data_IF_099488550905
#
_entry.id   IF_099488550905
#
_cell.length_a   1.000
_cell.length_b   1.000
_cell.length_c   1.000
_cell.angle_alpha   90.00
_cell.angle_beta   90.00
_cell.angle_gamma   90.00
#
_symmetry.space_group_name_H-M   'P 1'
#
loop_
_entity.id
_entity.type
_entity.pdbx_description
1 polymer ?
#
# COMPACT_ATOMS: atom_id res chain seq x y z
N UNK A 1 -6.54 25.83 -10.50
CA UNK A 1 -5.85 24.50 -10.47
C UNK A 1 -5.42 24.69 -12.08
N UNK A 2 -4.58 24.47 -12.70
CA UNK A 2 -3.99 24.01 -13.57
C UNK A 2 -4.07 22.70 -13.87
N UNK A 3 -4.05 22.96 -15.28
CA UNK A 3 -4.58 21.66 -16.27
C UNK A 3 -3.73 20.03 -15.48
N UNK A 4 -2.62 20.11 -14.98
CA UNK A 4 -2.11 19.20 -14.72
C UNK A 4 -2.70 19.20 -13.22
N UNK A 5 -2.76 19.88 -12.47
CA UNK A 5 -3.45 19.94 -11.28
C UNK A 5 -4.85 19.13 -10.89
N UNK A 6 -5.60 19.06 -12.13
CA UNK A 6 -6.96 19.27 -12.30
C UNK A 6 -6.66 17.73 -12.75
N UNK A 7 -5.88 17.19 -13.66
CA UNK A 7 -6.11 15.72 -13.82
C UNK A 7 -5.52 14.50 -12.80
N UNK A 8 -4.39 15.10 -11.57
CA UNK A 8 -3.89 14.44 -10.42
C UNK A 8 -4.89 14.53 -9.68
N UNK A 9 -6.08 15.82 -9.73
CA UNK A 9 -6.58 15.73 -8.19
C UNK A 9 -8.03 14.70 -8.93
N UNK A 10 -8.19 14.41 -10.46
CA UNK A 10 -9.26 13.98 -11.32
C UNK A 10 -8.53 12.27 -10.76
N UNK A 11 -7.49 12.03 -10.99
CA UNK A 11 -7.12 10.70 -10.82
C UNK A 11 -6.85 10.02 -9.40
N UNK A 12 -6.77 10.91 -8.72
CA UNK A 12 -6.32 10.70 -7.28
C UNK A 12 -7.77 10.38 -6.63
N UNK A 13 -8.66 11.21 -7.15
CA UNK A 13 -10.09 10.96 -6.48
C UNK A 13 -10.72 9.49 -7.17
N UNK A 14 -10.36 9.31 -8.36
CA UNK A 14 -11.04 8.50 -9.44
C UNK A 14 -10.83 6.77 -8.22
N UNK A 15 -9.18 7.03 -8.17
CA UNK A 15 -8.68 5.92 -7.14
C UNK A 15 -8.05 5.67 -6.48
N UNK A 16 -8.61 6.44 -5.35
CA UNK A 16 -8.37 6.37 -4.16
C UNK A 16 -9.61 5.23 -3.37
N UNK A 17 -8.95 4.12 -2.97
CA UNK A 17 -9.69 2.69 -2.53
C UNK A 17 -9.77 2.90 -1.06
N UNK A 18 -8.89 3.71 -0.17
CA UNK A 18 -9.10 3.69 1.12
C UNK A 18 -9.11 5.14 1.79
N UNK A 19 -9.92 5.33 2.66
CA UNK A 19 -9.67 7.02 3.27
C UNK A 19 -8.95 7.82 3.89
N UNK A 20 -8.34 8.97 3.99
CA UNK A 20 -7.16 8.98 4.15
C UNK A 20 -6.68 8.83 5.27
N UNK A 21 -7.43 9.18 6.57
CA UNK A 21 -7.31 8.36 8.17
C UNK A 21 -6.73 7.08 7.92
N UNK A 22 -7.57 6.21 7.20
CA UNK A 22 -6.99 4.84 7.56
C UNK A 22 -6.34 4.52 6.38
N UNK A 23 -5.65 5.35 5.48
CA UNK A 23 -4.80 4.59 5.08
C UNK A 23 -3.46 5.64 5.48
N UNK A 24 -3.48 6.76 6.31
CA UNK A 24 -2.35 7.27 7.10
C UNK A 24 -2.15 6.33 8.31
N UNK A 25 -3.26 5.69 8.97
CA UNK A 25 -2.89 4.51 10.30
C UNK A 25 -2.58 3.32 9.47
N UNK A 26 -2.99 2.54 8.85
CA UNK A 26 -2.41 1.47 7.94
C UNK A 26 -0.58 1.76 7.37
N UNK A 27 -0.43 2.85 6.86
CA UNK A 27 1.16 3.42 6.46
C UNK A 27 1.97 2.44 7.82
N UNK A 28 1.60 3.46 8.85
CA UNK A 28 2.35 3.97 10.29
C UNK A 28 2.44 2.55 10.38
N UNK A 29 1.09 1.63 10.83
CA UNK A 29 1.54 0.11 10.98
C UNK A 29 2.16 -0.83 10.35
N UNK A 30 2.24 -0.25 8.81
CA UNK A 30 2.95 -1.37 7.84
C UNK A 30 4.84 -1.16 7.98
N UNK A 31 4.72 0.62 8.42
CA UNK A 31 6.34 0.77 8.98
C UNK A 31 6.66 -0.53 10.13
N UNK A 32 5.86 0.30 10.91
CA UNK A 32 6.06 -0.10 12.50
C UNK A 32 5.98 -1.58 12.58
N UNK A 33 4.86 -2.29 11.87
CA UNK A 33 4.90 -4.01 12.51
C UNK A 33 5.51 -4.64 10.79
N UNK A 34 5.94 -4.47 10.06
CA UNK A 34 5.94 -5.03 8.85
C UNK A 34 7.57 -4.93 8.54
N UNK A 35 8.18 -3.57 8.92
CA UNK A 35 9.75 -2.98 8.44
C UNK A 35 9.39 -2.44 6.83
N UNK A 36 8.55 -1.88 6.44
CA UNK A 36 8.44 -1.36 5.45
C UNK A 36 9.17 -0.40 5.07
N UNK A 37 9.59 0.10 4.48
CA UNK A 37 9.93 1.87 4.13
C UNK A 37 8.88 2.95 3.51
N UNK A 38 8.46 3.50 3.74
CA UNK A 38 7.35 4.89 3.19
C UNK A 38 6.79 4.42 2.05
N UNK A 39 8.16 4.27 1.05
CA UNK A 39 7.61 3.85 -0.58
C UNK A 39 6.98 2.78 -0.49
N UNK A 40 7.25 1.68 0.03
CA UNK A 40 6.52 0.30 0.21
C UNK A 40 5.56 0.26 0.74
N UNK A 41 5.13 0.74 1.70
CA UNK A 41 4.04 0.96 2.93
C UNK A 41 2.91 1.70 1.93
N UNK A 42 3.26 2.95 0.94
CA UNK A 42 1.96 3.62 0.39
C UNK A 42 1.82 2.59 -1.02
N UNK A 43 2.77 1.91 -1.81
CA UNK A 43 2.95 1.66 -2.98
C UNK A 43 1.64 0.16 -2.66
N UNK A 44 1.41 -0.81 -1.68
CA UNK A 44 0.76 -1.97 -0.66
C UNK A 44 -0.49 -1.18 -0.62
N UNK A 45 -0.70 0.07 -0.23
CA UNK A 45 -2.03 0.75 0.34
C UNK A 45 -2.81 0.84 -1.18
N UNK A 46 -2.15 1.57 -2.11
CA UNK A 46 -2.67 1.87 -3.07
C UNK A 46 -2.73 0.88 -3.92
N UNK A 47 -1.60 -0.40 -4.11
CA UNK A 47 -2.41 -1.70 -4.71
C UNK A 47 -3.64 -2.44 -4.15
N UNK A 48 -4.01 -2.60 -3.07
CA UNK A 48 -4.64 -2.84 -2.11
C UNK A 48 -4.73 -4.57 -2.93
N UNK A 49 -3.78 -4.80 -2.44
CA UNK A 49 -4.19 -6.44 -2.88
C UNK A 49 -4.67 -7.17 -1.95
N UNK A 50 -5.78 -8.44 -2.67
CA UNK A 50 -6.60 -8.97 -1.77
C UNK A 50 -6.42 -10.70 -1.77
N UNK A 51 -4.65 -10.91 -1.73
CA UNK A 51 -4.68 -12.43 -2.20
C UNK A 51 -3.08 -12.51 -1.93
N UNK A 52 -1.97 -13.50 -0.97
CA UNK A 52 -0.82 -13.37 -0.69
C UNK A 52 -0.18 -13.31 -2.64
N UNK A 53 -0.72 -14.19 -3.43
CA UNK A 53 -0.30 -14.06 -4.40
C UNK A 53 -0.32 -13.03 -5.53
N UNK A 54 -1.11 -11.97 -5.31
CA UNK A 54 -1.09 -10.65 -5.73
C UNK A 54 0.32 -9.68 -4.76
N UNK A 55 -0.16 -9.71 -3.64
CA UNK A 55 1.44 -9.37 -2.84
C UNK A 55 2.29 -9.51 -3.68
N UNK A 56 2.60 -10.92 -3.50
CA UNK A 56 3.81 -11.53 -3.80
C UNK A 56 4.49 -10.94 -5.37
N UNK A 57 3.72 -10.59 -6.06
CA UNK A 57 3.41 -9.98 -7.72
C UNK A 57 4.93 -9.22 -7.53
N UNK A 58 3.97 -8.15 -7.25
CA UNK A 58 5.11 -6.76 -7.19
C UNK A 58 6.79 -6.92 -5.55
N UNK A 59 6.02 -7.14 -4.64
CA UNK A 59 7.16 -7.23 -3.43
C UNK A 59 8.09 -7.91 -3.82
N UNK A 60 8.37 -9.15 -4.80
CA UNK A 60 9.41 -9.39 -5.24
C UNK A 60 10.17 -8.69 -6.08
N UNK A 61 9.90 -7.53 -6.48
CA UNK A 61 10.89 -5.96 -6.80
C UNK A 61 11.24 -5.24 -5.89
N UNK A 62 11.41 -5.40 -4.45
CA UNK A 62 12.09 -4.94 -3.82
C UNK A 62 13.21 -5.54 -3.08
N UNK A 63 13.76 -6.72 -4.02
CA UNK A 63 15.22 -7.00 -3.51
C UNK A 63 15.84 -7.23 -2.48
N UNK A 64 14.65 -7.99 -1.45
CA UNK A 64 14.64 -8.23 -0.04
C UNK A 64 14.00 -9.21 -0.06
N UNK A 65 14.42 -10.09 1.08
CA UNK A 65 13.66 -11.48 1.63
C UNK A 65 12.58 -10.97 2.35
N UNK A 66 11.35 -11.45 2.23
CA UNK A 66 10.09 -10.81 2.86
C UNK A 66 9.87 -12.49 3.49
N UNK A 67 9.81 -12.97 4.80
CA UNK A 67 9.27 -13.77 5.49
C UNK A 67 7.66 -13.88 5.02
N UNK A 68 7.23 -15.37 4.98
CA UNK A 68 5.78 -15.38 4.69
C UNK A 68 4.46 -14.73 5.54
N UNK A 69 5.28 -14.69 7.15
CA UNK A 69 4.64 -14.39 8.41
C UNK A 69 4.47 -12.72 7.95
N UNK A 70 5.13 -12.15 7.01
CA UNK A 70 5.43 -10.74 7.12
C UNK A 70 4.26 -10.27 6.12
N UNK A 71 4.13 -11.16 4.98
CA UNK A 71 2.88 -10.95 3.68
C UNK A 71 1.72 -11.20 4.73
N UNK A 72 1.43 -12.32 5.02
CA UNK A 72 0.49 -12.34 5.58
C UNK A 72 -0.14 -11.33 6.53
N UNK A 73 0.66 -10.41 7.55
CA UNK A 73 0.70 -9.30 8.20
C UNK A 73 0.42 -8.31 7.18
N UNK A 74 0.77 -8.24 6.44
CA UNK A 74 0.53 -6.62 5.52
C UNK A 74 -0.96 -7.49 5.06
N UNK A 75 -1.39 -8.29 4.82
CA UNK A 75 -2.70 -9.11 3.96
C UNK A 75 -3.69 -8.54 5.28
N UNK A 76 -3.23 -8.85 6.56
CA UNK A 76 -4.42 -8.27 7.56
C UNK A 76 -4.34 -7.44 7.82
N UNK A 77 -3.14 -6.31 7.60
CA UNK A 77 -3.26 -4.72 7.88
C UNK A 77 -4.12 -4.25 6.92
N UNK A 78 -4.48 -4.34 5.66
CA UNK A 78 -4.99 -3.72 4.70
C UNK A 78 -6.07 -4.12 4.22
N UNK A 79 -6.64 -5.37 4.62
CA UNK A 79 -8.10 -6.07 4.49
C UNK A 79 -8.74 -5.54 6.09
N UNK A 80 -8.55 -4.79 6.76
CA UNK A 80 -9.28 -4.84 8.12
C UNK A 80 -9.65 -3.13 7.47
#
# INVERSE_FOLDING_TARGET
MDQIQRWTYDFATKFAKVDPKDAQKMKQKLIKECGLTDEEAVEVINIQPTSLPELRSFTFGWKKLILAETLEKILQIIQK
#
